data_IF_043746887967
#
_entry.id   IF_043746887967
#
_cell.length_a   1.000
_cell.length_b   1.000
_cell.length_c   1.000
_cell.angle_alpha   90.00
_cell.angle_beta   90.00
_cell.angle_gamma   90.00
#
_symmetry.space_group_name_H-M   'P 1'
#
loop_
_entity.id
_entity.type
_entity.pdbx_description
1 polymer ?
#
# COMPACT_ATOMS: atom_id res chain seq x y z
N UNK A 1 27.60 13.45 34.94
CA UNK A 1 26.79 13.00 33.81
C UNK A 1 26.37 13.92 32.77
N UNK A 2 26.78 13.81 31.98
CA UNK A 2 26.51 15.03 30.61
C UNK A 2 25.43 14.62 30.23
N UNK A 3 24.10 15.03 29.95
CA UNK A 3 22.87 15.13 29.33
C UNK A 3 23.26 15.15 27.87
N UNK A 4 23.60 14.29 26.85
CA UNK A 4 23.60 14.64 25.64
C UNK A 4 22.80 15.24 24.85
N UNK A 5 22.06 16.35 24.51
CA UNK A 5 21.60 16.71 23.69
C UNK A 5 21.49 16.21 22.58
N UNK A 6 20.50 15.51 21.80
CA UNK A 6 20.93 14.93 19.72
C UNK A 6 20.23 16.13 19.50
N UNK A 7 21.28 16.95 18.63
CA UNK A 7 20.09 18.12 17.76
C UNK A 7 20.13 16.84 16.77
N UNK A 8 18.66 16.53 16.55
CA UNK A 8 18.17 16.30 15.10
C UNK A 8 17.83 17.08 13.83
N UNK A 9 19.02 17.06 13.01
CA UNK A 9 18.37 17.75 11.97
C UNK A 9 17.57 17.58 10.85
N UNK A 10 16.44 18.23 10.74
CA UNK A 10 15.42 17.67 9.49
C UNK A 10 16.14 17.58 9.03
N UNK A 11 15.82 16.04 7.45
CA UNK A 11 16.29 16.27 6.11
C UNK A 11 15.19 16.06 5.11
N UNK A 12 15.05 16.73 4.46
CA UNK A 12 14.08 16.31 3.12
C UNK A 12 14.60 14.90 2.54
N UNK A 13 13.85 14.13 2.05
CA UNK A 13 13.90 13.16 0.93
C UNK A 13 13.65 13.33 -0.18
N UNK A 14 12.59 13.96 -0.51
CA UNK A 14 12.08 14.15 -1.64
C UNK A 14 11.02 15.46 -2.00
N UNK A 15 11.02 16.45 -2.94
CA UNK A 15 10.42 17.33 -3.15
C UNK A 15 9.56 17.44 -4.60
N UNK A 16 9.61 15.80 -4.88
CA UNK A 16 8.84 15.55 -5.84
C UNK A 16 7.15 16.03 -6.00
N UNK A 17 6.96 16.97 -7.05
CA UNK A 17 5.34 17.27 -7.30
C UNK A 17 4.24 16.35 -7.18
N UNK A 18 4.18 15.26 -6.12
CA UNK A 18 3.27 14.20 -5.99
C UNK A 18 3.31 14.15 -4.66
N UNK A 19 2.08 13.40 -3.79
CA UNK A 19 2.02 12.54 -2.95
C UNK A 19 2.72 11.53 -2.66
N UNK A 20 3.35 12.13 -1.11
CA UNK A 20 4.51 10.77 -0.88
C UNK A 20 3.70 10.38 0.49
N UNK A 21 2.18 9.69 0.74
CA UNK A 21 1.55 9.28 1.41
C UNK A 21 1.67 7.70 1.77
N UNK A 22 2.30 8.37 3.50
CA UNK A 22 3.09 7.52 4.16
C UNK A 22 1.44 6.60 4.90
N UNK A 23 1.28 4.91 5.44
CA UNK A 23 0.41 4.27 5.61
C UNK A 23 0.68 4.46 7.30
N UNK A 24 -0.15 4.41 8.07
CA UNK A 24 -0.31 4.94 9.63
C UNK A 24 0.99 3.51 10.21
N UNK A 25 1.14 2.25 9.48
CA UNK A 25 1.53 1.80 10.31
C UNK A 25 2.52 0.65 8.72
N UNK A 26 3.70 0.13 9.37
CA UNK A 26 4.51 -0.68 9.00
C UNK A 26 4.94 -0.15 7.52
N UNK A 27 5.27 1.01 7.31
CA UNK A 27 5.67 1.48 6.01
C UNK A 27 7.42 1.56 6.26
N UNK A 28 8.59 0.78 6.71
CA UNK A 28 9.37 0.48 6.91
C UNK A 28 10.36 -0.79 6.26
N UNK A 29 11.16 -0.51 5.40
CA UNK A 29 11.32 -2.23 4.92
C UNK A 29 11.75 -2.85 6.35
N UNK A 30 11.88 -4.32 6.03
CA UNK A 30 13.10 -5.27 7.27
C UNK A 30 14.03 -4.89 7.64
N UNK A 31 14.98 -4.66 6.34
CA UNK A 31 16.68 -3.86 6.23
C UNK A 31 16.56 -2.52 6.97
N UNK A 32 15.34 -1.56 7.41
CA UNK A 32 15.42 -0.18 7.48
C UNK A 32 16.32 0.63 6.87
N UNK A 33 16.19 0.37 5.55
CA UNK A 33 17.12 1.03 4.34
C UNK A 33 15.76 2.07 3.15
N UNK A 34 14.65 1.54 3.35
CA UNK A 34 13.26 1.66 2.64
C UNK A 34 12.08 2.13 3.22
N UNK A 35 11.34 3.08 2.78
CA UNK A 35 9.90 3.50 3.08
C UNK A 35 9.24 3.41 1.89
N UNK A 36 7.34 2.56 2.44
CA UNK A 36 7.13 2.78 1.12
C UNK A 36 5.66 3.74 1.25
N UNK A 37 5.15 3.89 0.23
CA UNK A 37 4.54 4.92 0.38
C UNK A 37 3.28 5.19 -1.12
N UNK A 38 2.04 5.41 -0.59
CA UNK A 38 1.10 5.46 -2.13
C UNK A 38 1.02 7.20 -2.70
N UNK A 39 1.29 7.36 -3.87
CA UNK A 39 0.99 8.40 -5.01
C UNK A 39 -0.07 9.96 -3.83
N UNK A 40 -0.84 9.70 -3.48
CA UNK A 40 -2.27 9.95 -3.36
C UNK A 40 -1.67 11.69 -2.93
N UNK A 41 -2.10 12.84 -3.27
CA UNK A 41 -1.78 13.77 -2.81
C UNK A 41 -3.23 14.58 -1.22
N UNK A 42 -3.84 13.88 -1.59
CA UNK A 42 -5.39 13.70 -0.47
C UNK A 42 -5.89 12.67 -0.13
N UNK A 43 -6.33 12.87 1.45
CA UNK A 43 -6.12 11.62 2.02
C UNK A 43 -7.93 10.75 1.31
N UNK A 44 -8.71 11.49 1.00
CA UNK A 44 -10.00 10.92 0.33
C UNK A 44 -9.67 10.58 -0.93
N UNK A 45 -8.84 11.22 -1.69
CA UNK A 45 -8.42 10.43 -3.11
C UNK A 45 -7.75 9.04 -3.60
N UNK A 46 -8.20 7.73 -2.75
CA UNK A 46 -7.66 6.60 -2.78
C UNK A 46 -7.93 6.08 -4.27
N UNK A 47 -8.92 6.12 -4.81
CA UNK A 47 -9.88 6.17 -6.07
C UNK A 47 -9.41 6.49 -7.01
N UNK A 48 -8.91 7.74 -6.84
CA UNK A 48 -7.95 7.92 -7.83
C UNK A 48 -6.47 7.92 -7.71
N UNK A 49 -5.39 7.47 -6.85
CA UNK A 49 -4.09 7.06 -6.43
C UNK A 49 -3.67 6.35 -7.43
N UNK A 50 -2.87 6.02 -8.34
CA UNK A 50 -2.40 5.06 -9.44
C UNK A 50 -0.92 4.27 -8.85
N UNK A 51 -0.36 4.80 -8.00
CA UNK A 51 1.05 3.90 -7.87
C UNK A 51 1.56 3.73 -6.21
N UNK A 52 1.66 2.77 -5.76
CA UNK A 52 2.68 2.14 -4.71
C UNK A 52 4.78 2.42 -5.33
N UNK A 53 5.02 3.26 -4.27
CA UNK A 53 6.45 3.44 -3.91
C UNK A 53 7.08 3.42 -3.28
N UNK A 54 8.48 3.18 -3.31
CA UNK A 54 9.18 2.83 -2.20
C UNK A 54 10.45 4.22 -2.43
N UNK A 55 10.81 4.58 -1.22
CA UNK A 55 12.10 5.67 -1.15
C UNK A 55 13.38 5.06 -0.20
N UNK A 56 14.49 5.26 -0.99
CA UNK A 56 15.88 4.97 -0.18
C UNK A 56 15.83 6.20 1.12
N UNK A 57 15.89 5.68 2.23
CA UNK A 57 16.05 6.68 3.45
C UNK A 57 17.36 7.25 3.75
N UNK A 58 18.44 6.66 3.06
CA UNK A 58 19.81 7.35 3.43
C UNK A 58 20.06 8.38 1.69
N UNK A 59 19.57 8.00 0.60
CA UNK A 59 19.91 8.36 -1.01
C UNK A 59 18.72 9.63 -1.19
N UNK A 60 17.64 9.11 -0.63
CA UNK A 60 16.19 9.88 -1.64
C UNK A 60 15.41 9.02 -2.73
N UNK A 61 16.53 7.84 -3.44
CA UNK A 61 15.64 7.19 -4.34
C UNK A 61 14.76 6.87 -4.71
N UNK A 62 13.75 6.89 -5.15
CA UNK A 62 12.32 6.56 -5.07
C UNK A 62 12.29 5.25 -6.15
N UNK A 63 11.62 4.38 -6.05
CA UNK A 63 11.46 3.38 -7.18
C UNK A 63 10.01 2.85 -7.43
N UNK A 64 9.40 3.12 -8.71
CA UNK A 64 8.40 2.59 -8.53
C UNK A 64 7.92 0.69 -8.31
N UNK A 65 6.93 0.51 -7.29
CA UNK A 65 7.00 -0.99 -6.67
C UNK A 65 5.98 -1.44 -7.32
N UNK A 66 4.53 -0.36 -8.02
CA UNK A 66 3.62 -0.90 -8.26
C UNK A 66 2.65 0.48 -9.08
N UNK A 67 2.08 0.24 -10.82
CA UNK A 67 1.25 1.00 -11.23
C UNK A 67 0.34 0.58 -11.34
N UNK A 68 -1.25 1.06 -11.15
CA UNK A 68 -2.46 0.58 -11.35
C UNK A 68 -2.65 0.62 -13.34
N UNK A 69 -3.48 -0.84 -13.75
CA UNK A 69 -3.53 -0.88 -14.93
C UNK A 69 -4.79 0.11 -15.22
N UNK A 70 -4.61 0.77 -16.47
CA UNK A 70 -5.49 1.63 -17.17
C UNK A 70 -6.30 2.85 -16.27
N UNK A 71 -5.87 3.42 -15.17
CA UNK A 71 -6.67 4.12 -14.47
C UNK A 71 -6.97 5.35 -14.92
N UNK A 72 -8.48 5.57 -13.99
CA UNK A 72 -9.39 6.83 -14.67
C UNK A 72 -9.43 7.88 -13.48
N UNK A 73 -11.02 8.26 -13.72
CA UNK A 73 -11.32 9.26 -12.70
C UNK A 73 -11.94 8.00 -11.45
N UNK A 74 -12.32 6.92 -12.09
CA UNK A 74 -13.68 6.74 -10.91
C UNK A 74 -12.53 5.07 -10.40
N UNK A 75 -11.19 4.87 -10.76
CA UNK A 75 -10.93 3.68 -9.92
C UNK A 75 -9.25 3.37 -11.32
N UNK A 76 -8.71 2.06 -10.58
CA UNK A 76 -9.30 1.52 -9.55
C UNK A 76 -8.69 1.84 -8.38
N UNK A 77 -7.70 2.87 -8.04
CA UNK A 77 -7.24 3.37 -6.92
C UNK A 77 -6.30 1.97 -6.08
N UNK A 78 -5.16 2.85 -5.32
CA UNK A 78 -4.23 2.25 -5.11
C UNK A 78 -3.59 3.12 -3.69
N UNK A 79 -3.45 2.05 -2.88
CA UNK A 79 -2.55 3.24 -1.41
C UNK A 79 -2.75 2.18 -0.23
N UNK A 80 -2.57 2.42 1.00
CA UNK A 80 -2.32 2.30 2.13
C UNK A 80 -1.20 0.86 2.44
N UNK A 81 -0.26 1.31 1.72
CA UNK A 81 1.33 0.12 1.98
C UNK A 81 1.65 -0.16 2.99
N UNK A 82 1.69 -1.29 3.02
CA UNK A 82 2.09 -2.13 4.46
C UNK A 82 3.54 -3.07 4.35
N UNK A 83 4.67 -2.86 4.46
CA UNK A 83 5.88 -4.11 4.22
C UNK A 83 5.51 -5.13 5.22
N UNK A 84 5.77 -6.37 4.81
CA UNK A 84 5.87 -7.74 5.63
C UNK A 84 7.09 -7.45 6.75
N UNK A 85 7.48 -8.61 7.65
CA UNK A 85 8.07 -7.86 8.53
C UNK A 85 9.30 -8.11 8.56
N UNK A 86 9.43 -9.63 7.71
CA UNK A 86 10.83 -10.13 7.18
C UNK A 86 11.15 -10.31 5.90
N UNK A 87 10.21 -9.78 5.19
CA UNK A 87 10.43 -10.00 3.67
C UNK A 87 10.71 -8.64 2.76
N UNK A 88 11.35 -8.42 1.62
CA UNK A 88 10.97 -7.90 0.52
C UNK A 88 9.66 -7.53 -0.12
N UNK A 89 8.11 -7.40 0.83
CA UNK A 89 7.25 -7.96 0.12
C UNK A 89 6.06 -6.79 0.41
N UNK A 90 5.32 -6.43 0.26
CA UNK A 90 4.55 -5.01 0.51
C UNK A 90 3.25 -5.54 0.05
N UNK A 91 2.10 -5.45 1.23
CA UNK A 91 0.45 -5.16 1.35
C UNK A 91 0.13 -3.87 0.70
N UNK A 92 -0.80 -3.76 -0.07
CA UNK A 92 -1.51 -2.17 0.08
C UNK A 92 -2.83 -2.60 -0.87
N UNK A 93 -4.24 -1.84 -0.47
CA UNK A 93 -5.33 -1.64 -0.60
C UNK A 93 -5.01 -1.58 -2.76
N UNK A 94 -5.93 -2.14 -3.73
CA UNK A 94 -6.18 -1.99 -4.72
C UNK A 94 -7.72 -2.42 -5.23
N UNK A 95 -8.43 -1.35 -5.68
CA UNK A 95 -9.71 -1.72 -6.37
C UNK A 95 -9.51 -2.21 -7.38
N UNK A 96 -10.82 -2.42 -7.46
CA UNK A 96 -11.23 -3.34 -9.34
C UNK A 96 -11.09 -3.19 -10.28
N UNK A 97 -9.95 -3.71 -11.32
CA UNK A 97 -9.68 -2.95 -12.31
C UNK A 97 -10.84 -2.49 -13.47
N UNK A 98 -11.95 -3.18 -12.88
CA UNK A 98 -12.99 -2.48 -14.04
C UNK A 98 -13.72 -1.35 -13.70
N UNK A 99 -12.94 -0.75 -12.86
CA UNK A 99 -13.96 0.30 -12.64
C UNK A 99 -14.74 1.75 -13.78
N UNK A 100 -15.34 2.28 -13.60
CA UNK A 100 -16.36 3.11 -14.29
C UNK A 100 -17.47 3.68 -13.96
N UNK A 101 -17.81 5.16 -14.74
CA UNK A 101 -18.88 5.90 -13.78
C UNK A 101 -19.73 4.70 -13.23
N UNK A 102 -20.42 3.71 -13.47
CA UNK A 102 -21.28 3.26 -13.09
C UNK A 102 -21.08 1.96 -11.71
N UNK A 103 -20.05 1.70 -12.06
CA UNK A 103 -18.99 1.14 -10.96
C UNK A 103 -17.51 1.61 -10.36
N UNK A 104 -18.03 2.51 -9.75
CA UNK A 104 -16.87 3.48 -9.22
C UNK A 104 -15.76 2.61 -8.55
N UNK A 105 -13.98 2.75 -8.02
CA UNK A 105 -13.87 2.66 -6.72
C UNK A 105 -15.17 2.80 -5.52
N UNK A 106 -14.82 1.62 -4.63
CA UNK A 106 -15.34 1.86 -3.52
C UNK A 106 -15.25 0.93 -2.35
N UNK A 107 -15.03 1.04 -1.06
CA UNK A 107 -15.09 0.34 -0.06
C UNK A 107 -15.31 -1.13 -0.02
N UNK A 108 -16.49 -1.73 -1.08
CA UNK A 108 -16.58 -2.59 -1.22
C UNK A 108 -16.07 -3.29 -2.74
N UNK A 109 -15.55 -2.90 -3.38
CA UNK A 109 -14.97 -2.76 -4.73
C UNK A 109 -13.42 -2.18 -4.63
N UNK A 110 -12.55 -3.37 -3.39
CA UNK A 110 -11.55 -3.38 -3.45
C UNK A 110 -11.09 -4.49 -2.58
N UNK A 111 -9.59 -4.85 -2.61
CA UNK A 111 -8.92 -6.43 -2.06
C UNK A 111 -7.60 -6.00 -1.86
N UNK A 112 -6.78 -6.94 -0.94
CA UNK A 112 -5.57 -6.52 -0.55
C UNK A 112 -4.45 -7.13 -1.58
N UNK A 113 -3.21 -6.28 -2.18
CA UNK A 113 -3.02 -6.66 -2.93
C UNK A 113 -1.29 -7.22 -2.48
N UNK A 114 -0.75 -8.36 -2.75
CA UNK A 114 0.73 -8.58 -2.40
C UNK A 114 1.32 -8.18 -3.17
N UNK A 115 2.71 -7.54 -3.28
CA UNK A 115 3.47 -8.18 -4.01
C UNK A 115 4.63 -7.91 -3.37
N UNK A 116 5.69 -9.09 -4.14
CA UNK A 116 6.95 -9.49 -3.93
C UNK A 116 7.84 -8.61 -5.07
N UNK A 117 8.37 -8.18 -4.28
CA UNK A 117 9.32 -6.85 -5.00
C UNK A 117 11.04 -7.60 -5.44
N UNK A 118 11.23 -8.45 -5.30
CA UNK A 118 11.71 -9.18 -6.03
C UNK A 118 12.13 -9.89 -7.43
N UNK A 119 10.36 -10.33 -7.61
CA UNK A 119 9.88 -10.55 -8.80
C UNK A 119 8.61 -9.97 -9.50
N UNK A 120 7.74 -8.71 -8.96
CA UNK A 120 7.46 -7.19 -9.62
C UNK A 120 6.08 -8.27 -9.71
N UNK A 121 5.74 -9.53 -8.87
CA UNK A 121 4.52 -9.95 -9.37
C UNK A 121 3.44 -9.84 -8.17
N UNK A 122 2.15 -9.30 -8.33
CA UNK A 122 0.74 -9.30 -7.59
C UNK A 122 0.20 -10.43 -7.48
N UNK A 123 0.02 -10.54 -6.72
CA UNK A 123 -1.24 -11.66 -5.77
C UNK A 123 -2.23 -11.11 -5.01
N UNK A 124 -3.48 -11.61 -5.21
CA UNK A 124 -4.59 -11.12 -4.14
C UNK A 124 -4.28 -12.06 -2.64
N UNK A 125 -4.29 -11.33 -1.49
CA UNK A 125 -3.75 -11.45 -0.53
C UNK A 125 -5.49 -12.54 0.64
N UNK A 126 -6.17 -12.37 -0.05
CA UNK A 126 -7.73 -12.80 -0.11
C UNK A 126 -8.75 -13.36 -0.93
N UNK A 127 -9.31 -14.15 -0.63
CA UNK A 127 -10.13 -14.81 -1.32
C UNK A 127 -11.76 -13.95 -1.38
N UNK A 128 -12.50 -14.47 -2.70
CA UNK A 128 -13.48 -12.70 -2.51
C UNK A 128 -15.18 -13.28 -3.12
N UNK A 129 -16.43 -13.70 -2.91
CA UNK A 129 -17.11 -14.19 -3.31
C UNK A 129 -18.41 -13.38 -3.28
N UNK A 130 -19.24 -13.20 -4.10
CA UNK A 130 -20.46 -12.60 -4.13
C UNK A 130 -21.64 -13.26 -4.36
N UNK A 131 -21.28 -14.90 -4.26
CA UNK A 131 -22.32 -16.05 -3.97
C UNK A 131 -23.11 -16.16 -2.78
N UNK A 132 -24.57 -16.47 -2.96
CA UNK A 132 -25.25 -16.81 -1.59
C UNK A 132 -24.56 -18.13 -0.93
N UNK A 133 -23.98 -18.17 0.07
CA UNK A 133 -23.19 -19.20 0.99
C UNK A 133 -21.64 -18.95 0.45
N UNK A 134 -20.99 -17.95 0.53
CA UNK A 134 -19.44 -18.10 0.50
C UNK A 134 -18.96 -19.31 1.18
N UNK A 135 -17.71 -19.92 -0.12
CA UNK A 135 -16.82 -20.13 0.87
C UNK A 135 -16.16 -19.82 2.20
N UNK A 136 -16.02 -21.01 3.18
CA UNK A 136 -15.12 -20.65 4.29
C UNK A 136 -14.19 -19.64 4.44
N UNK A 137 -13.83 -18.25 4.13
CA UNK A 137 -13.01 -17.50 4.51
C UNK A 137 -12.43 -16.54 3.08
N UNK A 138 -13.83 -16.68 2.27
CA UNK A 138 -14.21 -15.70 1.31
C UNK A 138 -14.44 -14.10 1.79
N UNK A 139 -14.31 -13.27 1.57
CA UNK A 139 -14.88 -11.99 1.84
C UNK A 139 -16.61 -11.74 0.74
N UNK A 140 -17.03 -10.99 1.20
CA UNK A 140 -18.21 -10.41 -0.02
C UNK A 140 -18.34 -9.65 0.03
N UNK A 141 -17.20 -8.93 0.58
CA UNK A 141 -17.39 -6.92 0.25
C UNK A 141 -15.83 -6.92 0.16
N UNK A 142 -14.88 -5.51 0.18
CA UNK A 142 -14.10 -5.30 0.23
C UNK A 142 -13.29 -4.88 1.84
N UNK A 143 -11.93 -5.28 1.56
CA UNK A 143 -11.18 -5.10 2.89
C UNK A 143 -10.77 -3.71 3.28
N UNK A 144 -9.96 -3.40 4.51
CA UNK A 144 -9.47 -2.36 4.84
C UNK A 144 -7.98 -2.39 4.30
N UNK A 145 -6.95 -1.63 5.01
CA UNK A 145 -5.84 -1.47 5.46
C UNK A 145 -5.65 -2.44 6.16
N UNK A 146 -4.37 -2.87 5.18
CA UNK A 146 -4.06 -4.33 6.11
C UNK A 146 -3.09 -4.57 7.36
N UNK A 147 -2.53 -5.14 8.09
CA UNK A 147 -1.48 -5.20 8.70
C UNK A 147 -0.85 -6.90 9.49
N UNK A 148 0.51 -6.83 9.07
CA UNK A 148 0.51 -7.92 9.35
C UNK A 148 0.79 -8.59 10.96
N UNK A 149 0.88 -9.96 11.16
CA UNK A 149 1.25 -10.12 12.15
C UNK A 149 3.04 -9.72 12.61
N UNK A 150 3.53 -9.46 13.61
CA UNK A 150 5.30 -9.98 14.15
C UNK A 150 5.61 -10.61 13.43
N UNK A 151 5.19 -12.13 13.13
CA UNK A 151 6.27 -12.99 12.66
C UNK A 151 5.87 -12.96 11.00
N UNK A 152 5.19 -12.18 10.62
CA UNK A 152 4.44 -12.27 8.64
C UNK A 152 3.50 -13.59 8.25
N UNK A 153 3.25 -14.13 9.06
CA UNK A 153 2.11 -15.21 8.94
C UNK A 153 0.80 -14.97 8.61
N UNK A 154 0.28 -13.95 9.19
CA UNK A 154 -1.06 -13.44 9.10
C UNK A 154 -1.39 -12.33 9.17
N UNK A 155 -2.70 -12.10 8.32
CA UNK A 155 -2.78 -10.39 7.61
C UNK A 155 -4.08 -10.30 8.45
N UNK A 156 -4.11 -9.43 9.20
CA UNK A 156 -5.28 -8.33 9.85
C UNK A 156 -5.83 -7.58 8.72
N UNK A 157 -7.61 -7.38 8.75
CA UNK A 157 -7.77 -6.13 7.89
C UNK A 157 -9.17 -6.06 8.47
#
# INVERSE_FOLDING_TARGET
>A
MKTRTRSSTVRLLTDRPQGHTLNRRQVISPNREWAVFDSRNEDNKLGETTSIERIHLQSGTIELLYRSRNPNLYGPGVGAAAYHPERDRVIFIHGLNNCDERKPYGSQRRFGALLDIGSFTVRHAESRSIVNAPPIGALSGGTHAHSWSSTGSRISF
#
